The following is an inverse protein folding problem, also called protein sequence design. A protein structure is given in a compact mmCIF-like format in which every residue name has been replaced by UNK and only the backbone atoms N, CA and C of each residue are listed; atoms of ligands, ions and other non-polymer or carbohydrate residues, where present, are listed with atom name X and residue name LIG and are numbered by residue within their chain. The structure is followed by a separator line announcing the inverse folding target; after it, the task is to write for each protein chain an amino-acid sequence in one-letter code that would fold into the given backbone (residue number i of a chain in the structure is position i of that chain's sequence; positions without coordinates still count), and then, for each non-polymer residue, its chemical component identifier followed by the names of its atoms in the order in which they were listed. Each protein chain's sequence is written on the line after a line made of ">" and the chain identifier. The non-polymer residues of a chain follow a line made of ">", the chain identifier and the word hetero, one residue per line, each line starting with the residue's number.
data_IF_167777119568
#
_entry.id   IF_167777119568
#
_cell.length_a   1.000
_cell.length_b   1.000
_cell.length_c   1.000
_cell.angle_alpha   90.00
_cell.angle_beta   90.00
_cell.angle_gamma   90.00
#
_symmetry.space_group_name_H-M   'P 1'
#
loop_
_entity.id
_entity.type
_entity.pdbx_description
1 polymer ?
#
# COMPACT_ATOMS: atom_id res chain seq x y z
N UNK A 1 20.59 14.88 12.02
CA UNK A 1 19.51 15.80 11.98
C UNK A 1 18.57 14.94 11.43
N UNK A 2 17.39 15.06 12.19
CA UNK A 2 15.98 14.39 11.96
C UNK A 2 15.64 14.89 10.32
N UNK A 3 15.79 14.94 9.34
CA UNK A 3 15.54 15.04 7.95
C UNK A 3 13.95 15.02 7.57
N UNK A 4 13.59 16.01 7.48
CA UNK A 4 12.04 15.99 7.00
C UNK A 4 11.36 15.97 5.36
N UNK A 5 12.58 15.05 4.90
CA UNK A 5 13.02 14.83 3.95
C UNK A 5 11.95 13.47 4.04
N UNK A 6 12.02 12.83 5.18
CA UNK A 6 11.27 11.39 5.12
C UNK A 6 9.87 11.77 4.31
N UNK A 7 9.17 12.69 4.94
CA UNK A 7 7.80 12.84 4.60
C UNK A 7 7.96 13.60 3.62
N UNK A 8 8.45 13.95 2.90
CA UNK A 8 8.28 14.97 1.58
C UNK A 8 7.59 14.19 0.39
N UNK A 9 7.68 12.60 0.05
CA UNK A 9 6.83 12.31 -0.92
C UNK A 9 5.56 11.86 -0.52
N UNK A 10 5.07 12.00 0.63
CA UNK A 10 3.71 11.66 0.76
C UNK A 10 2.96 12.80 1.07
N UNK A 11 3.83 13.67 1.85
CA UNK A 11 3.11 15.15 2.13
C UNK A 11 2.79 16.01 0.51
N UNK A 12 4.05 15.49 -0.19
CA UNK A 12 4.13 16.13 -2.10
C UNK A 12 2.38 16.07 -2.19
N UNK A 13 1.87 14.73 -2.30
CA UNK A 13 0.82 14.01 -2.79
C UNK A 13 -0.40 14.60 -1.72
N UNK A 14 -0.15 14.94 -0.46
CA UNK A 14 -1.05 15.13 0.43
C UNK A 14 -1.62 16.48 -0.28
N UNK A 15 -0.57 17.33 -0.34
CA UNK A 15 -0.59 19.04 -0.38
C UNK A 15 -0.89 19.02 -1.81
N UNK A 16 -0.82 18.65 -2.49
CA UNK A 16 -1.59 18.37 -4.06
C UNK A 16 -3.08 18.22 -4.24
N UNK A 17 -3.49 17.00 -3.30
CA UNK A 17 -4.71 16.78 -3.39
C UNK A 17 -5.45 18.14 -2.52
N UNK A 18 -5.07 18.41 -1.52
CA UNK A 18 -5.70 20.18 -1.00
C UNK A 18 -5.61 20.54 -1.55
N UNK A 19 -4.30 21.49 -2.59
CA UNK A 19 -4.70 22.72 -3.13
C UNK A 19 -5.30 22.29 -4.85
N UNK A 20 -4.90 21.47 -5.14
CA UNK A 20 -6.07 20.97 -6.34
C UNK A 20 -7.56 21.47 -5.59
N UNK A 21 -8.47 20.41 -4.41
CA UNK A 21 -9.30 20.65 -4.35
C UNK A 21 -9.83 22.15 -3.72
N UNK A 22 -8.82 22.87 -3.55
CA UNK A 22 -9.19 24.50 -3.21
C UNK A 22 -9.08 25.23 -4.33
N UNK A 23 -8.44 24.64 -5.25
CA UNK A 23 -8.30 25.62 -6.49
C UNK A 23 -9.41 25.35 -6.89
N UNK A 24 -10.41 24.14 -7.27
CA UNK A 24 -11.30 23.70 -7.84
C UNK A 24 -12.79 25.20 -7.09
N UNK A 25 -12.57 25.12 -5.90
CA UNK A 25 -13.39 25.98 -5.12
C UNK A 25 -13.54 27.84 -5.75
N UNK A 26 -12.79 28.03 -6.75
CA UNK A 26 -12.14 28.95 -7.22
C UNK A 26 -12.45 28.74 -8.92
N UNK A 27 -12.82 27.41 -8.83
CA UNK A 27 -13.05 27.06 -10.92
C UNK A 27 -11.97 27.25 -11.30
N UNK A 28 -11.05 27.01 -10.96
CA UNK A 28 -9.51 26.57 -11.44
C UNK A 28 -9.32 24.73 -12.26
N UNK A 29 -9.56 24.30 -13.19
CA UNK A 29 -9.52 22.98 -13.50
C UNK A 29 -8.23 22.08 -13.91
N UNK A 30 -7.24 22.50 -13.04
CA UNK A 30 -5.38 22.28 -12.58
C UNK A 30 -5.31 21.20 -12.24
N UNK A 31 -6.22 20.31 -11.25
CA UNK A 31 -5.82 19.01 -9.93
C UNK A 31 -5.40 18.20 -11.16
N UNK A 32 -4.98 17.76 -12.34
CA UNK A 32 -4.94 16.66 -12.68
C UNK A 32 -3.59 16.79 -13.09
N UNK A 33 -2.95 18.14 -13.72
CA UNK A 33 -1.38 18.91 -13.42
C UNK A 33 -0.57 18.58 -12.34
N UNK A 34 -1.59 19.27 -11.29
CA UNK A 34 -1.08 19.26 -10.21
C UNK A 34 -0.41 17.78 -9.38
N UNK A 35 -1.49 17.13 -9.64
CA UNK A 35 -1.66 15.99 -9.11
C UNK A 35 -0.08 15.26 -9.99
N UNK A 36 -0.17 14.95 -10.80
CA UNK A 36 0.99 14.55 -12.45
C UNK A 36 2.42 14.75 -11.63
N UNK A 37 2.51 16.54 -11.50
CA UNK A 37 3.44 17.21 -10.98
C UNK A 37 4.20 16.85 -9.51
N UNK A 38 3.29 16.72 -8.91
CA UNK A 38 3.22 16.02 -7.27
C UNK A 38 3.85 14.62 -7.18
N UNK A 39 3.38 13.60 -8.20
CA UNK A 39 3.56 12.04 -8.47
C UNK A 39 4.89 12.55 -8.96
N UNK A 40 5.56 13.05 -9.81
CA UNK A 40 6.82 13.04 -10.62
C UNK A 40 7.64 13.53 -9.17
N UNK A 41 7.76 14.68 -8.79
CA UNK A 41 8.45 15.45 -8.06
C UNK A 41 8.78 14.40 -6.59
N UNK A 42 7.21 13.59 -6.00
CA UNK A 42 7.78 13.09 -5.35
C UNK A 42 8.45 11.72 -5.45
N UNK A 43 8.42 11.15 -6.58
CA UNK A 43 9.84 10.43 -6.63
C UNK A 43 10.80 10.79 -7.08
N UNK A 44 10.77 12.40 -7.39
CA UNK A 44 12.51 12.80 -7.54
C UNK A 44 12.87 13.33 -6.03
N UNK A 45 12.00 13.32 -5.18
CA UNK A 45 12.49 13.77 -3.79
C UNK A 45 12.67 12.65 -3.04
N UNK A 46 12.15 10.91 -3.38
CA UNK A 46 12.24 10.01 -2.46
C UNK A 46 13.67 9.56 -3.58
N UNK A 47 14.29 9.62 -4.38
CA UNK A 47 15.47 9.14 -5.14
C UNK A 47 16.76 10.13 -4.55
N UNK A 48 15.96 11.24 -4.67
CA UNK A 48 17.22 12.60 -3.90
C UNK A 48 17.45 12.27 -2.71
N UNK A 49 16.33 12.24 -1.84
CA UNK A 49 17.08 11.81 -0.48
C UNK A 49 17.92 10.27 -0.04
N UNK A 50 17.25 9.62 -0.96
CA UNK A 50 18.10 8.05 -0.92
C UNK A 50 19.25 8.05 -1.52
N UNK A 51 19.75 8.99 -2.40
CA UNK A 51 21.07 9.50 -3.11
C UNK A 51 22.17 10.12 -2.08
N UNK A 52 21.47 11.20 -1.50
CA UNK A 52 22.23 12.24 -0.70
C UNK A 52 22.65 11.75 0.00
N UNK A 53 21.69 10.70 1.42
CA UNK A 53 22.09 10.05 2.46
C UNK A 53 22.90 9.14 2.03
N UNK A 54 23.75 8.88 1.04
CA UNK A 54 24.50 7.77 1.02
C UNK A 54 23.83 6.24 1.02
N UNK A 55 22.77 5.93 1.06
CA UNK A 55 22.17 4.60 1.43
C UNK A 55 21.42 4.54 2.50
N UNK A 56 21.61 5.46 3.75
CA UNK A 56 21.45 5.33 4.95
C UNK A 56 20.30 5.44 5.42
N UNK A 57 19.88 4.37 6.44
CA UNK A 57 18.13 4.66 7.06
C UNK A 57 18.09 5.93 7.39
N UNK A 58 16.98 6.73 7.12
CA UNK A 58 16.88 8.05 7.94
C UNK A 58 15.69 7.49 8.70
N UNK A 59 15.47 8.12 10.12
CA UNK A 59 14.19 7.79 10.76
C UNK A 59 13.80 9.14 11.38
N UNK A 60 12.29 9.54 11.51
CA UNK A 60 11.70 10.69 11.77
C UNK A 60 10.71 10.47 12.97
N UNK A 61 11.20 10.79 14.20
CA UNK A 61 10.07 10.24 15.25
C UNK A 61 9.37 11.77 15.86
N UNK A 62 8.86 11.93 15.68
CA UNK A 62 7.27 12.93 15.53
C UNK A 62 7.40 13.00 17.47
N UNK A 63 6.96 13.99 18.36
CA UNK A 63 5.98 14.04 19.10
C UNK A 63 4.76 13.52 19.13
N UNK A 64 4.23 12.40 19.77
CA UNK A 64 2.76 12.44 19.95
C UNK A 64 2.14 10.79 19.07
N UNK A 65 0.81 10.72 19.17
CA UNK A 65 0.55 10.03 18.32
C UNK A 65 -0.46 10.08 17.15
N UNK A 66 -0.96 9.37 16.41
CA UNK A 66 -1.84 9.25 15.62
C UNK A 66 -2.65 8.40 15.48
N UNK A 67 -3.97 8.21 15.71
CA UNK A 67 -4.73 6.92 15.94
C UNK A 67 -4.41 5.98 17.16
N UNK A 68 -3.36 6.49 17.97
CA UNK A 68 -3.20 5.30 19.08
C UNK A 68 -1.76 5.26 18.37
N UNK A 69 -0.99 4.90 17.00
CA UNK A 69 0.10 5.05 16.94
C UNK A 69 1.15 6.03 16.96
N UNK A 70 2.34 5.73 17.25
CA UNK A 70 3.60 6.03 17.01
C UNK A 70 3.71 7.32 15.84
N UNK A 71 3.57 8.07 15.57
CA UNK A 71 4.31 9.07 14.71
C UNK A 71 5.70 8.89 14.35
N UNK A 72 6.02 7.47 13.89
CA UNK A 72 7.39 7.37 13.65
C UNK A 72 7.31 6.98 12.18
N UNK A 73 8.08 7.57 11.58
CA UNK A 73 8.44 7.39 9.78
C UNK A 73 9.96 6.92 9.82
N UNK A 74 10.42 5.88 8.98
CA UNK A 74 11.24 5.76 8.49
C UNK A 74 11.49 5.44 6.64
N UNK A 75 12.80 6.25 6.05
CA UNK A 75 13.26 5.46 4.71
C UNK A 75 14.03 4.81 5.16
N UNK A 76 14.33 3.50 4.47
CA UNK A 76 14.86 2.75 4.21
C UNK A 76 15.02 2.21 2.78
N UNK A 77 16.05 1.30 2.24
CA UNK A 77 15.71 0.60 1.29
C UNK A 77 14.52 -0.26 0.65
N UNK A 78 13.89 -0.64 1.83
CA UNK A 78 12.70 -1.41 1.79
C UNK A 78 11.38 0.10 1.33
N UNK A 79 11.41 1.01 2.39
CA UNK A 79 10.53 1.81 1.62
C UNK A 79 10.63 2.87 0.44
N UNK A 80 11.91 2.90 0.27
CA UNK A 80 12.57 3.55 -1.28
C UNK A 80 11.52 2.18 -2.57
N UNK A 81 12.20 1.09 -2.36
CA UNK A 81 12.01 -0.05 -3.45
C UNK A 81 10.37 0.02 -3.38
N UNK A 82 9.37 -0.26 -2.58
CA UNK A 82 8.11 0.35 -2.04
C UNK A 82 7.34 1.24 -2.70
N UNK A 83 8.24 2.56 -2.41
CA UNK A 83 7.83 3.71 -2.68
C UNK A 83 8.17 3.78 -4.49
N UNK A 84 9.04 3.61 -4.92
CA UNK A 84 9.09 3.25 -6.15
C UNK A 84 8.19 2.34 -6.87
N UNK A 85 8.03 1.06 -6.61
CA UNK A 85 6.76 0.53 -7.34
C UNK A 85 5.94 1.00 -7.29
N UNK A 86 4.96 2.08 -6.14
CA UNK A 86 3.98 2.88 -5.74
C UNK A 86 4.14 4.05 -6.77
N UNK A 87 5.17 4.92 -6.61
CA UNK A 87 5.03 6.04 -7.26
C UNK A 87 4.73 6.15 -8.83
N UNK A 88 6.35 5.28 -9.50
CA UNK A 88 6.02 5.04 -11.14
C UNK A 88 4.65 4.89 -11.66
N UNK A 89 4.11 3.70 -11.36
CA UNK A 89 2.57 3.94 -11.96
C UNK A 89 1.46 4.46 -11.79
N UNK A 90 1.59 5.39 -10.24
CA UNK A 90 0.83 6.61 -9.68
C UNK A 90 1.22 7.65 -10.55
N UNK A 91 2.35 8.14 -10.81
CA UNK A 91 2.87 9.44 -11.98
C UNK A 91 2.56 9.19 -13.59
N UNK A 92 2.67 7.98 -13.63
CA UNK A 92 2.55 7.82 -15.31
C UNK A 92 0.56 7.79 -15.18
N UNK A 93 0.09 6.77 -14.41
CA UNK A 93 -1.61 6.97 -14.32
C UNK A 93 -2.15 8.69 -14.34
N UNK A 94 -1.57 9.04 -13.08
CA UNK A 94 -2.20 11.04 -13.08
C UNK A 94 -1.08 11.58 -14.15
N UNK A 95 -0.52 11.33 -15.40
CA UNK A 95 -0.03 12.34 -16.41
C UNK A 95 -1.25 11.14 -17.56
N UNK A 96 -1.34 10.25 -17.72
CA UNK A 96 -2.16 10.10 -18.70
C UNK A 96 -3.46 9.29 -18.82
N UNK A 97 -4.24 8.97 -17.21
CA UNK A 97 -5.80 8.71 -17.36
C UNK A 97 -6.31 10.16 -17.45
N UNK A 98 -7.91 10.48 -17.71
CA UNK A 98 -8.83 11.44 -17.51
C UNK A 98 -9.40 11.11 -16.79
N UNK A 99 -8.90 11.71 -15.24
CA UNK A 99 -9.71 11.57 -14.26
C UNK A 99 -10.38 13.39 -13.84
N UNK A 100 -12.15 13.30 -13.94
CA UNK A 100 -12.02 14.32 -13.03
C UNK A 100 -11.57 15.02 -11.50
N UNK A 101 -11.70 16.40 -11.23
CA UNK A 101 -11.12 16.95 -9.92
C UNK A 101 -11.47 16.57 -8.92
N UNK A 102 -12.48 15.77 -8.75
CA UNK A 102 -12.43 15.58 -7.65
C UNK A 102 -12.28 14.25 -7.46
N UNK A 103 -11.89 13.27 -8.37
CA UNK A 103 -11.30 12.03 -8.39
C UNK A 103 -9.32 11.82 -8.35
N UNK A 104 -9.39 12.86 -9.25
CA UNK A 104 -8.04 13.17 -9.11
C UNK A 104 -7.51 13.66 -7.39
N UNK A 105 -8.14 14.34 -6.72
CA UNK A 105 -7.85 14.86 -5.02
C UNK A 105 -7.96 13.30 -4.28
N UNK A 106 -9.21 12.46 -4.41
CA UNK A 106 -9.11 11.40 -4.07
C UNK A 106 -8.47 10.54 -3.71
N UNK A 107 -7.84 10.46 -5.86
CA UNK A 107 -6.42 9.17 -6.06
C UNK A 107 -5.12 9.98 -5.63
N UNK A 108 -5.10 10.88 -5.29
CA UNK A 108 -3.88 11.88 -4.96
C UNK A 108 -3.71 11.54 -3.39
N UNK A 109 -4.60 11.68 -2.47
CA UNK A 109 -4.70 11.29 -1.23
C UNK A 109 -4.67 9.72 -0.85
N UNK A 110 -5.30 9.12 -1.67
CA UNK A 110 -4.94 7.12 -1.89
C UNK A 110 -3.81 7.03 -2.05
N UNK A 111 -3.13 7.78 -2.86
CA UNK A 111 -1.47 7.10 -3.19
C UNK A 111 -0.30 8.34 -1.76
N UNK A 112 -0.53 9.45 -1.15
CA UNK A 112 -0.39 9.90 0.08
C UNK A 112 -0.22 8.90 1.01
N UNK A 113 -1.32 8.24 1.27
CA UNK A 113 -1.61 7.43 2.37
C UNK A 113 -1.05 5.97 1.70
N UNK A 114 -0.92 5.32 0.81
CA UNK A 114 -0.07 4.31 0.35
C UNK A 114 1.61 4.77 0.56
N UNK A 115 2.11 5.71 -0.11
CA UNK A 115 3.39 5.80 0.83
C UNK A 115 3.76 6.35 2.18
N UNK A 116 2.95 6.61 2.76
CA UNK A 116 2.96 6.78 4.32
C UNK A 116 2.76 5.43 4.82
N UNK A 117 2.21 4.62 4.18
CA UNK A 117 2.45 3.21 4.78
C UNK A 117 3.72 2.71 4.84
N UNK A 118 4.26 3.28 3.73
CA UNK A 118 5.80 2.28 2.73
C UNK A 118 6.95 3.01 3.73
N UNK A 119 6.57 4.47 4.26
CA UNK A 119 7.18 4.87 4.83
C UNK A 119 6.73 5.12 6.75
N UNK A 120 5.84 4.10 6.95
CA UNK A 120 5.73 4.51 8.44
C UNK A 120 6.84 3.23 9.06
N UNK A 121 7.62 3.89 10.14
CA UNK A 121 8.42 3.75 11.49
C UNK A 121 7.75 2.18 12.17
N UNK A 122 6.42 2.08 12.03
CA UNK A 122 6.13 1.56 12.97
C UNK A 122 4.42 0.30 12.25
N UNK A 123 4.33 -0.86 12.84
CA UNK A 123 3.25 -1.65 12.21
C UNK A 123 1.74 -0.54 12.36
N UNK A 124 1.76 -0.14 13.51
CA UNK A 124 0.36 0.62 14.11
C UNK A 124 0.11 1.82 12.82
N UNK A 125 0.99 2.11 12.44
CA UNK A 125 1.22 3.66 11.43
C UNK A 125 0.75 3.12 10.08
N UNK A 126 1.32 2.09 9.97
CA UNK A 126 1.13 1.41 8.58
C UNK A 126 -0.14 0.61 8.89
N UNK A 127 -0.95 0.74 9.47
CA UNK A 127 -2.03 -0.11 10.12
C UNK A 127 -3.08 0.81 8.97
N UNK A 128 -3.33 1.84 10.11
CA UNK A 128 -3.75 3.52 10.15
C UNK A 128 -4.28 3.91 8.54
N UNK A 129 -2.11 3.86 7.75
CA UNK A 129 -2.25 4.31 6.51
C UNK A 129 -3.05 3.57 5.29
N UNK A 130 -2.74 2.24 5.56
CA UNK A 130 -2.98 1.14 4.97
C UNK A 130 -4.77 1.61 4.26
N UNK A 131 -5.55 1.20 6.19
CA UNK A 131 -6.76 1.36 5.98
C UNK A 131 -7.47 2.51 5.37
N UNK A 132 -6.55 3.82 5.52
CA UNK A 132 -6.93 5.08 5.04
C UNK A 132 -6.74 5.04 3.75
N UNK A 133 -5.77 4.71 2.74
CA UNK A 133 -5.20 4.17 1.69
C UNK A 133 -6.43 3.23 0.85
N UNK A 134 -6.83 2.36 1.58
CA UNK A 134 -7.98 1.35 1.18
C UNK A 134 -9.32 1.91 1.08
N UNK A 135 -9.63 3.09 2.10
CA UNK A 135 -10.66 3.67 2.08
C UNK A 135 -11.17 4.57 1.09
N UNK A 136 -9.81 5.12 0.93
CA UNK A 136 -10.05 6.36 0.14
C UNK A 136 -9.92 5.73 -1.69
N UNK A 137 -9.20 4.46 -1.82
CA UNK A 137 -9.62 3.45 -2.94
C UNK A 137 -11.44 3.29 -3.41
N UNK A 138 -11.62 3.08 -2.26
CA UNK A 138 -13.13 2.50 -2.18
C UNK A 138 -14.33 3.86 -2.49
N UNK A 139 -13.95 5.02 -1.81
CA UNK A 139 -14.05 6.32 -2.44
C UNK A 139 -13.87 6.56 -4.05
N UNK A 140 -13.08 6.69 -4.19
CA UNK A 140 -12.45 6.72 -5.46
C UNK A 140 -13.48 5.82 -6.88
N UNK A 141 -13.40 4.01 -6.15
CA UNK A 141 -14.38 3.17 -7.00
C UNK A 141 -15.79 3.90 -6.73
N UNK A 142 -16.38 4.40 -5.58
CA UNK A 142 -17.72 4.82 -5.79
C UNK A 142 -18.31 6.23 -6.78
N UNK A 143 -16.86 6.17 -7.11
CA UNK A 143 -17.36 7.80 -7.99
C UNK A 143 -17.23 7.85 -9.30
N UNK A 144 -16.81 6.13 -9.76
CA UNK A 144 -16.18 5.65 -10.93
C UNK A 144 -17.48 4.98 -11.11
N UNK A 145 -17.75 4.49 -10.01
CA UNK A 145 -19.62 3.16 -10.50
C UNK A 145 -20.13 2.86 -9.48
N UNK A 146 -21.57 2.86 -9.23
CA UNK A 146 -22.17 3.07 -8.08
C UNK A 146 -21.91 1.26 -6.83
N UNK A 147 -21.25 0.71 -7.66
CA UNK A 147 -21.39 -0.72 -6.97
C UNK A 147 -19.90 -1.34 -6.38
N UNK A 148 -19.69 -1.63 -4.87
CA UNK A 148 -18.31 -1.96 -4.50
C UNK A 148 -18.54 -3.43 -4.58
N UNK A 149 -17.15 -3.95 -5.14
CA UNK A 149 -17.37 -5.55 -4.93
C UNK A 149 -17.26 -5.95 -3.51
N UNK A 150 -17.96 -6.77 -3.44
CA UNK A 150 -17.78 -6.79 -1.75
C UNK A 150 -16.86 -7.84 -0.78
N UNK A 151 -15.93 -8.78 -2.46
CA UNK A 151 -14.82 -9.22 -2.20
C UNK A 151 -13.67 -8.29 -1.79
N UNK A 152 -13.70 -6.72 -1.88
CA UNK A 152 -13.11 -5.81 -2.06
C UNK A 152 -12.91 -5.52 -0.64
N UNK A 153 -14.35 -4.80 -0.37
CA UNK A 153 -14.74 -5.02 1.49
C UNK A 153 -14.21 -5.97 2.35
N UNK A 154 -14.39 -6.71 2.21
CA UNK A 154 -14.70 -7.87 3.05
C UNK A 154 -12.76 -8.20 3.10
N UNK A 155 -12.05 -8.10 2.16
CA UNK A 155 -10.76 -8.90 1.83
C UNK A 155 -9.80 -7.77 2.87
N UNK A 156 -9.91 -6.65 2.42
CA UNK A 156 -8.95 -5.07 3.42
C UNK A 156 -10.04 -4.64 4.29
N UNK A 157 -10.92 -4.88 4.77
CA UNK A 157 -11.29 -4.73 6.13
C UNK A 157 -10.65 -5.47 7.17
N UNK A 158 -10.34 -7.32 6.48
CA UNK A 158 -9.70 -7.98 7.52
C UNK A 158 -8.69 -8.28 7.30
N UNK A 159 -7.83 -7.36 6.40
CA UNK A 159 -6.78 -7.12 5.93
C UNK A 159 -6.49 -6.11 7.20
N UNK A 160 -6.92 -5.26 7.30
CA UNK A 160 -6.55 -4.30 8.37
C UNK A 160 -6.96 -4.22 9.83
N UNK A 161 -8.21 -5.51 9.87
CA UNK A 161 -8.45 -5.96 11.39
C UNK A 161 -7.38 -6.54 11.72
N UNK A 162 -6.65 -7.72 10.23
CA UNK A 162 -5.31 -8.70 10.96
C UNK A 162 -4.47 -8.10 11.30
N UNK A 163 -3.56 -6.87 10.22
CA UNK A 163 -3.00 -5.84 10.78
C UNK A 163 -2.56 -4.96 11.69
N UNK A 164 -3.62 -4.62 12.37
CA UNK A 164 -4.30 -4.11 13.60
C UNK A 164 -3.68 -4.65 14.83
N UNK A 165 -4.42 -6.29 14.97
CA UNK A 165 -4.20 -6.91 16.11
C UNK A 165 -3.05 -7.53 16.04
N UNK A 166 -2.19 -7.36 14.56
CA UNK A 166 -0.77 -7.61 14.86
C UNK A 166 0.42 -6.53 15.81
N UNK A 167 -0.36 -5.22 15.64
CA UNK A 167 0.25 -4.04 16.08
C UNK A 167 -0.04 -4.21 17.59
N UNK A 168 -1.27 -4.69 18.17
CA UNK A 168 -1.86 -5.34 19.49
C UNK A 168 -1.06 -6.01 20.01
N UNK A 169 -0.77 -7.40 19.57
CA UNK A 169 0.04 -8.28 20.11
C UNK A 169 1.45 -8.14 20.06
N UNK A 170 2.27 -7.37 19.35
CA UNK A 170 3.24 -6.73 19.08
C UNK A 170 3.44 -6.03 20.21
N UNK A 171 2.82 -4.47 19.88
CA UNK A 171 2.73 -3.91 21.48
C UNK A 171 2.48 -4.71 23.08
N UNK A 172 1.89 -5.54 23.52
CA UNK A 172 1.68 -6.35 24.34
C UNK A 172 2.75 -7.48 24.58
N UNK A 173 3.18 -8.35 23.80
CA UNK A 173 4.75 -8.85 23.93
C UNK A 173 6.07 -8.32 23.53
N UNK A 174 6.08 -7.35 23.02
CA UNK A 174 7.72 -6.69 22.36
C UNK A 174 7.43 -5.09 23.22
N UNK A 175 6.38 -4.99 23.78
CA UNK A 175 6.77 -3.70 24.26
C UNK A 175 6.41 -2.30 23.21
N UNK A 176 6.30 -2.62 22.61
CA UNK A 176 6.17 -1.67 21.34
C UNK A 176 5.97 -2.06 19.84
N UNK A 177 5.78 -1.06 18.86
CA UNK A 177 5.13 -1.92 17.45
C UNK A 177 6.10 -0.91 16.57
N UNK A 178 7.28 -0.45 17.32
CA UNK A 178 7.47 0.43 16.19
C UNK A 178 8.79 -0.65 15.41
N UNK A 179 9.09 -0.67 14.40
CA UNK A 179 10.23 -1.79 13.58
C UNK A 179 11.69 -2.11 14.07
N UNK A 180 12.50 -0.22 14.33
CA UNK A 180 13.36 -0.29 14.98
C UNK A 180 13.54 -0.97 16.31
N UNK A 181 12.89 -0.70 17.00
CA UNK A 181 12.74 -1.26 18.72
C UNK A 181 12.42 -2.42 18.61
N UNK A 182 11.38 -3.12 18.10
CA UNK A 182 10.90 -4.46 18.43
C UNK A 182 12.02 -5.56 18.37
N UNK A 183 11.58 -6.40 19.48
CA UNK A 183 12.53 -7.30 19.95
C UNK A 183 12.59 -8.27 18.73
N UNK A 184 13.19 -9.11 18.25
CA UNK A 184 13.68 -10.08 17.27
C UNK A 184 12.32 -11.03 17.48
N UNK A 185 12.41 -11.65 19.23
CA UNK A 185 11.95 -12.81 19.52
C UNK A 185 10.23 -12.43 19.80
N UNK A 186 9.55 -11.05 19.59
CA UNK A 186 8.37 -10.77 18.99
C UNK A 186 7.91 -11.25 18.16
N UNK A 187 8.51 -11.06 17.02
CA UNK A 187 7.77 -12.25 15.82
C UNK A 187 7.55 -13.75 15.97
N UNK A 188 6.74 -14.03 16.70
CA UNK A 188 6.30 -15.47 17.14
C UNK A 188 5.59 -15.99 16.37
N UNK A 189 5.26 -17.34 15.38
CA UNK A 189 4.45 -17.64 14.70
C UNK A 189 2.60 -16.94 14.72
N UNK A 190 2.60 -16.40 15.84
CA UNK A 190 1.02 -16.27 16.17
C UNK A 190 0.71 -14.91 14.63
N UNK A 191 2.43 -13.87 15.80
CA UNK A 191 2.36 -12.52 14.95
C UNK A 191 2.69 -12.62 12.97
N UNK A 192 3.40 -13.54 12.95
CA UNK A 192 3.72 -13.63 11.51
C UNK A 192 2.60 -14.16 10.66
N UNK A 193 1.86 -15.29 11.33
CA UNK A 193 0.54 -15.46 10.52
C UNK A 193 -0.58 -14.39 10.53
N UNK A 194 -0.41 -13.62 11.35
CA UNK A 194 -1.13 -12.47 11.05
C UNK A 194 -1.12 -11.37 10.04
N UNK A 195 0.61 -10.82 10.45
CA UNK A 195 1.17 -10.58 8.88
C UNK A 195 0.73 -10.89 8.11
N UNK A 196 1.10 -12.33 7.79
CA UNK A 196 0.83 -13.04 6.88
C UNK A 196 -0.52 -13.18 5.95
N UNK A 197 -1.35 -13.07 6.52
CA UNK A 197 -3.15 -13.50 6.99
C UNK A 197 -3.44 -12.00 6.14
N UNK A 198 -2.57 -10.60 6.69
CA UNK A 198 -2.94 -9.59 5.99
C UNK A 198 -2.28 -9.32 4.98
N UNK A 199 -0.91 -9.68 4.76
CA UNK A 199 -0.32 -9.67 3.48
C UNK A 199 -1.37 -10.32 2.45
N UNK A 200 -1.61 -11.49 1.98
CA UNK A 200 -2.34 -12.04 1.44
C UNK A 200 -4.03 -11.24 1.08
N UNK A 201 -4.33 -11.10 1.87
CA UNK A 201 -5.49 -10.49 1.63
C UNK A 201 -5.38 -8.72 1.15
N UNK A 202 -4.40 -8.10 1.65
CA UNK A 202 -4.14 -6.82 0.58
C UNK A 202 -3.24 -6.96 -0.74
N UNK A 203 -3.21 -8.37 -1.01
CA UNK A 203 -1.82 -7.94 -2.47
C UNK A 203 -3.20 -9.02 -3.46
N UNK A 204 -4.38 -9.32 -2.82
CA UNK A 204 -5.25 -10.35 -3.35
C UNK A 204 -4.57 -11.53 -3.70
N UNK A 205 -3.33 -12.38 -2.98
CA UNK A 205 -3.14 -13.64 -3.83
C UNK A 205 -3.38 -14.31 -2.66
N UNK A 206 -5.24 -14.78 -3.09
CA UNK A 206 -5.71 -15.93 -2.77
C UNK A 206 -5.63 -17.14 -3.81
N UNK A 207 -5.85 -18.08 -3.50
CA UNK A 207 -6.20 -19.83 -4.81
C UNK A 207 -8.13 -19.53 -5.39
N UNK A 208 -8.76 -18.52 -4.32
CA UNK A 208 -10.22 -18.19 -4.58
C UNK A 208 -9.51 -16.82 -5.36
N UNK A 209 -11.14 -16.48 -5.83
CA UNK A 209 -11.82 -14.80 -6.50
C UNK A 209 -11.14 -13.82 -5.42
N UNK A 210 -10.35 -12.89 -5.82
CA UNK A 210 -10.02 -12.16 -4.91
C UNK A 210 -10.51 -11.22 -5.63
N UNK A 211 -10.21 -9.68 -4.98
CA UNK A 211 -10.66 -8.36 -5.23
C UNK A 211 -9.91 -7.91 -6.58
N UNK A 212 -9.14 -8.54 -6.73
CA UNK A 212 -7.97 -8.24 -7.57
C UNK A 212 -8.57 -8.32 -9.23
N UNK A 213 -8.91 -9.54 -9.76
CA UNK A 213 -9.54 -9.64 -10.65
C UNK A 213 -10.85 -8.71 -11.32
N UNK A 214 -11.48 -8.38 -9.89
CA UNK A 214 -12.60 -7.66 -9.84
C UNK A 214 -12.71 -6.12 -10.30
N UNK A 215 -11.13 -6.02 -9.92
CA UNK A 215 -10.66 -4.42 -10.39
C UNK A 215 -10.20 -4.63 -11.88
N UNK A 216 -10.15 -5.17 -12.49
CA UNK A 216 -9.69 -5.73 -13.61
C UNK A 216 -10.60 -5.91 -14.69
N UNK A 217 -11.98 -6.24 -14.15
CA UNK A 217 -13.02 -6.83 -15.07
C UNK A 217 -14.44 -5.57 -15.03
N UNK A 218 -13.84 -3.98 -14.48
CA UNK A 218 -14.76 -2.53 -14.72
C UNK A 218 -14.68 -2.27 -15.98
N UNK A 219 -15.70 -0.96 -16.32
CA UNK A 219 -15.80 -0.78 -17.49
C UNK A 219 -15.23 0.66 -17.46
N UNK A 220 -14.98 1.02 -16.22
CA UNK A 220 -13.93 2.44 -16.12
C UNK A 220 -12.39 1.50 -15.56
N UNK A 221 -11.17 1.44 -16.10
CA UNK A 221 -10.45 0.81 -15.39
C UNK A 221 -9.05 2.28 -14.70
N UNK A 222 -10.24 3.02 -14.19
CA UNK A 222 -8.94 4.75 -14.16
C UNK A 222 -8.80 4.31 -12.30
N UNK A 223 -10.19 4.41 -11.53
CA UNK A 223 -9.92 3.79 -10.07
C UNK A 223 -9.17 2.85 -10.00
N UNK A 224 -10.02 0.99 -10.87
CA UNK A 224 -8.95 -0.07 -10.70
C UNK A 224 -7.73 -0.08 -10.81
N UNK A 225 -6.68 0.29 -11.51
CA UNK A 225 -5.73 0.14 -11.97
C UNK A 225 -4.49 1.10 -10.74
N UNK A 226 -5.32 2.26 -10.29
CA UNK A 226 -4.97 2.69 -8.99
C UNK A 226 -4.89 2.24 -7.84
N UNK A 227 -6.03 1.17 -7.91
CA UNK A 227 -6.01 0.29 -6.37
C UNK A 227 -4.81 -0.74 -6.73
N UNK A 228 -4.76 -1.16 -7.75
CA UNK A 228 -3.82 -2.37 -7.88
C UNK A 228 -2.50 -2.05 -7.40
N UNK A 229 -1.94 -0.78 -8.79
CA UNK A 229 -1.04 0.42 -7.96
C UNK A 229 -0.70 0.80 -6.86
N UNK A 230 -1.72 0.92 -6.24
CA UNK A 230 -1.19 1.26 -4.29
C UNK A 230 -1.08 0.20 -3.74
N UNK A 231 -2.27 -0.83 -3.57
CA UNK A 231 -2.41 -1.83 -2.23
C UNK A 231 -1.81 -3.54 -2.79
N UNK A 232 -2.04 -3.42 -4.20
CA UNK A 232 -0.69 -4.94 -4.16
C UNK A 232 0.20 -4.78 -3.94
N UNK A 233 1.42 -3.98 -3.69
CA UNK A 233 2.40 -3.56 -3.50
C UNK A 233 2.63 -3.78 -1.67
N UNK A 234 1.85 -2.86 -1.07
CA UNK A 234 1.93 -3.03 0.30
C UNK A 234 1.24 -4.62 0.83
N UNK A 235 0.51 -5.36 0.30
CA UNK A 235 0.90 -6.60 0.61
C UNK A 235 2.31 -7.03 1.13
N UNK A 236 2.90 -7.11 -0.37
CA UNK A 236 4.31 -7.46 0.02
C UNK A 236 5.56 -6.86 0.71
N UNK A 237 5.16 -5.20 0.94
CA UNK A 237 5.88 -4.76 2.19
C UNK A 237 5.43 -5.24 3.48
N UNK A 238 4.16 -5.72 3.44
CA UNK A 238 3.79 -6.31 4.68
C UNK A 238 4.96 -7.33 5.35
N UNK A 239 5.44 -8.48 4.38
CA UNK A 239 5.94 -9.86 4.22
C UNK A 239 7.59 -9.10 4.43
N UNK A 240 8.29 -7.95 3.54
CA UNK A 240 8.92 -7.43 4.00
C UNK A 240 9.72 -7.09 5.28
N UNK A 241 8.73 -6.65 5.83
CA UNK A 241 8.76 -5.67 7.11
C UNK A 241 9.31 -6.93 8.19
N UNK A 242 8.22 -7.83 7.88
CA UNK A 242 7.74 -9.03 8.85
C UNK A 242 9.12 -9.58 9.15
N UNK A 243 10.28 -9.72 7.84
CA UNK A 243 11.23 -10.12 7.38
C UNK A 243 12.37 -9.69 8.35
N UNK A 244 12.41 -8.37 8.26
CA UNK A 244 13.42 -7.56 8.73
C UNK A 244 12.91 -7.27 10.26
N UNK A 245 11.69 -7.35 11.03
CA UNK A 245 11.51 -7.54 12.21
C UNK A 245 12.12 -8.90 12.70
N UNK A 246 12.22 -9.88 12.11
CA UNK A 246 12.79 -11.08 12.54
C UNK A 246 13.82 -11.07 12.04
N UNK A 247 14.97 -9.97 12.18
CA UNK A 247 16.31 -10.31 11.70
C UNK A 247 17.17 -11.00 10.54
N UNK A 248 16.42 -10.63 9.35
CA UNK A 248 16.41 -11.92 8.34
C UNK A 248 15.67 -13.16 8.41
N UNK A 249 15.16 -13.36 9.49
CA UNK A 249 14.49 -14.94 9.77
C UNK A 249 13.25 -14.86 9.85
N UNK A 250 12.31 -16.05 9.77
CA UNK A 250 11.12 -16.63 9.80
C UNK A 250 11.32 -17.13 11.66
N UNK A 251 9.86 -17.15 12.27
CA UNK A 251 9.68 -17.59 13.04
C UNK A 251 10.38 -19.06 13.32
N UNK A 252 9.90 -19.67 12.34
CA UNK A 252 10.60 -21.22 12.18
C UNK A 252 10.53 -21.38 10.48
N UNK A 253 12.00 -21.80 9.49
CA UNK A 253 12.14 -22.27 8.66
C UNK A 253 10.87 -22.76 7.58
N UNK A 254 9.82 -23.72 8.12
CA UNK A 254 9.03 -24.66 7.75
C UNK A 254 8.05 -23.25 7.12
N UNK A 255 8.00 -22.21 7.32
CA UNK A 255 7.11 -21.06 7.40
C UNK A 255 7.34 -20.34 5.88
N UNK A 256 8.83 -20.84 5.77
CA UNK A 256 9.48 -20.15 4.18
C UNK A 256 8.84 -21.05 2.94
N UNK A 257 8.49 -22.60 3.61
CA UNK A 257 7.99 -23.48 2.62
C UNK A 257 6.69 -23.52 2.96
N UNK A 258 6.07 -22.96 3.88
CA UNK A 258 4.38 -22.88 3.83
C UNK A 258 4.11 -21.67 2.47
N UNK A 259 4.91 -20.39 2.92
CA UNK A 259 4.51 -19.61 2.18
C UNK A 259 4.63 -19.82 0.28
N UNK A 260 5.79 -20.36 0.19
CA UNK A 260 6.52 -20.67 -1.09
C UNK A 260 5.05 -22.12 -1.66
N UNK A 261 4.67 -22.55 -0.72
CA UNK A 261 3.53 -23.81 -1.46
C UNK A 261 2.37 -22.91 -1.82
N UNK A 262 2.11 -22.13 -0.53
CA UNK A 262 0.80 -21.16 -1.01
C UNK A 262 1.02 -20.57 -2.15
N UNK A 263 2.14 -19.75 -2.46
CA UNK A 263 2.17 -19.21 -4.02
C UNK A 263 2.16 -19.95 -5.02
N UNK A 264 2.53 -21.05 -5.09
CA UNK A 264 2.39 -22.20 -6.52
C UNK A 264 1.21 -22.24 -6.20
N UNK A 265 0.45 -22.78 -5.08
CA UNK A 265 -1.17 -22.73 -5.31
C UNK A 265 -2.19 -21.93 -5.89
N UNK A 266 -1.42 -20.45 -5.30
CA UNK A 266 -2.31 -19.13 -6.19
C UNK A 266 -1.90 -19.07 -7.27
N UNK A 267 -0.90 -19.49 -7.84
CA UNK A 267 -0.27 -19.37 -9.23
C UNK A 267 -0.86 -20.46 -9.61
N UNK A 268 -1.08 -21.67 -9.69
CA UNK A 268 -1.90 -22.75 -10.75
C UNK A 268 -3.61 -22.19 -10.72
N UNK A 269 -3.97 -21.62 -9.29
CA UNK A 269 -5.30 -21.54 -9.29
C UNK A 269 -5.67 -20.39 -10.59
N UNK A 270 -5.28 -19.48 -10.09
CA UNK A 270 -5.14 -18.19 -10.89
C UNK A 270 -5.27 -18.81 -12.44
N UNK A 271 -3.68 -19.36 -12.97
CA UNK A 271 -4.09 -20.19 -14.03
C UNK A 271 -5.30 -21.01 -14.80
N UNK A 272 -5.87 -21.76 -13.46
CA UNK A 272 -7.06 -22.64 -13.44
C UNK A 272 -8.22 -21.72 -14.17
N UNK A 273 -8.23 -20.81 -13.31
CA UNK A 273 -9.33 -19.23 -13.85
C UNK A 273 -9.39 -19.18 -14.65
N UNK A 274 -7.87 -18.13 -15.66
CA UNK A 274 -7.80 -17.84 -16.54
C UNK A 274 -8.07 -18.59 -17.51
N UNK A 275 -7.96 -20.17 -17.40
CA UNK A 275 -8.25 -20.74 -18.79
C UNK A 275 -9.90 -21.06 -19.03
N UNK A 276 -10.56 -20.92 -17.49
CA UNK A 276 -11.84 -21.17 -17.56
C UNK A 276 -12.64 -19.98 -17.92
N UNK A 277 -11.88 -19.00 -18.20
CA UNK A 277 -12.64 -17.65 -18.66
C UNK A 277 -13.21 -17.26 -19.79
N UNK A 278 -14.71 -17.00 -19.61
CA UNK A 278 -15.79 -16.96 -20.61
C UNK A 278 -15.09 -15.91 -22.40
N UNK A 279 -14.09 -14.81 -21.37
CA UNK A 279 -13.61 -13.57 -22.12
C UNK A 279 -12.25 -13.22 -22.14
N UNK A 280 -12.07 -12.42 -23.14
CA UNK A 280 -10.62 -11.86 -23.43
C UNK A 280 -10.44 -10.76 -22.38
N UNK A 281 -10.91 -9.93 -21.32
CA UNK A 281 -10.69 -9.33 -20.12
C UNK A 281 -10.42 -10.11 -19.27
N UNK A 282 -11.86 -11.15 -18.97
CA UNK A 282 -11.59 -11.96 -17.62
C UNK A 282 -10.43 -13.05 -18.06
N UNK A 283 -9.71 -13.19 -18.81
CA UNK A 283 -8.47 -14.15 -19.01
C UNK A 283 -7.74 -13.21 -18.49
N UNK A 284 -7.36 -11.90 -18.47
CA UNK A 284 -6.23 -11.02 -18.85
C UNK A 284 -6.20 -10.72 -17.24
N UNK A 285 -7.46 -10.44 -16.62
CA UNK A 285 -7.53 -9.89 -15.38
C UNK A 285 -7.08 -11.06 -14.43
N UNK A 286 -7.11 -12.17 -14.51
CA UNK A 286 -6.81 -13.37 -13.94
C UNK A 286 -4.69 -13.86 -14.38
N UNK A 287 -4.70 -13.36 -15.31
CA UNK A 287 -3.48 -14.18 -16.26
C UNK A 287 -2.29 -12.94 -15.86
N UNK A 288 -2.62 -11.78 -16.04
CA UNK A 288 -1.58 -10.50 -15.27
C UNK A 288 -2.39 -9.50 -14.32
N UNK A 289 -2.93 -10.36 -13.31
CA UNK A 289 -3.19 -9.20 -12.19
C UNK A 289 -2.23 -7.90 -11.36
N UNK A 290 -1.04 -8.29 -11.52
CA UNK A 290 -0.25 -6.96 -11.65
C UNK A 290 0.23 -6.18 -12.15
N UNK A 291 0.07 -6.54 -13.38
CA UNK A 291 1.04 -5.65 -14.80
C UNK A 291 2.14 -5.93 -15.31
#
# INVERSE_FOLDING_TARGET
>A
MPSASVLAPSALLAAAAALGWLLELVGVRISRWLAAAAAWLALATLLASWGATGRATLELNLPGTLAGAPLALRLDAISVAFGLVVLIPTALLFTFQRRGPAEVGVAALAAAASLLASEAGSLLLTAVALGSCASLVLVALWQEEERPTTAYLVSLSAAGLLLLWAGVVLEVTGGTSVYSAAPVTALRVPVFLLLAGAALLCSGLLPWPSWLPAMWDRERLEAGSLAIALLGPLGFLLLARAYTLGAGSWPTPALNLVLAAFGVVVAAAAACRAQAAASRPAFLAEAAPLG
#
